data_IF_688611006055
#
_entry.id   IF_688611006055
#
_cell.length_a   1.000
_cell.length_b   1.000
_cell.length_c   1.000
_cell.angle_alpha   90.00
_cell.angle_beta   90.00
_cell.angle_gamma   90.00
#
_symmetry.space_group_name_H-M   'P 1'
#
loop_
_entity.id
_entity.type
_entity.pdbx_description
1 polymer ?
#
# COMPACT_ATOMS: atom_id res chain seq x y z
N UNK A 1 -35.83 -4.47 -10.81
CA UNK A 1 -36.55 -3.47 -9.61
C UNK A 1 -36.42 -2.03 -10.29
N UNK A 2 -37.71 -1.58 -10.14
CA UNK A 2 -37.50 0.13 -10.76
C UNK A 2 -37.46 0.87 -9.62
N UNK A 3 -36.28 1.99 -9.20
CA UNK A 3 -35.87 2.25 -7.97
C UNK A 3 -37.37 3.33 -7.92
N UNK A 4 -37.73 3.32 -6.79
CA UNK A 4 -38.81 4.32 -6.58
C UNK A 4 -38.45 5.87 -6.35
N UNK A 5 -39.20 6.53 -7.14
CA UNK A 5 -38.91 8.23 -7.35
C UNK A 5 -38.08 8.99 -6.16
N UNK A 6 -38.34 8.23 -4.63
CA UNK A 6 -37.57 9.31 -3.44
C UNK A 6 -35.93 8.26 -3.58
N UNK A 7 -35.74 7.66 -4.73
CA UNK A 7 -34.41 6.89 -4.42
C UNK A 7 -33.77 7.83 -4.75
N UNK A 8 -34.07 8.69 -5.90
CA UNK A 8 -33.17 9.93 -6.75
C UNK A 8 -32.82 11.12 -5.96
N UNK A 9 -34.39 11.34 -4.93
CA UNK A 9 -33.73 12.15 -3.80
C UNK A 9 -33.16 12.19 -2.52
N UNK A 10 -32.20 12.99 -2.51
CA UNK A 10 -31.51 12.42 -0.89
C UNK A 10 -31.66 12.87 0.55
N UNK A 11 -32.70 14.12 0.25
CA UNK A 11 -33.03 14.51 1.33
C UNK A 11 -34.17 13.81 1.69
N UNK A 12 -35.19 13.33 1.07
CA UNK A 12 -35.94 12.19 1.38
C UNK A 12 -36.14 10.93 1.41
N UNK A 13 -34.72 10.92 1.29
CA UNK A 13 -34.03 8.82 1.54
C UNK A 13 -33.45 9.62 2.88
N UNK A 14 -32.76 10.68 3.22
CA UNK A 14 -32.35 10.90 4.49
C UNK A 14 -33.14 10.77 5.38
N UNK A 15 -34.60 11.77 5.13
CA UNK A 15 -35.81 11.92 6.22
C UNK A 15 -36.31 10.05 6.59
N UNK A 16 -36.61 9.58 5.13
CA UNK A 16 -37.15 7.93 5.61
C UNK A 16 -36.36 7.09 6.04
N UNK A 17 -34.69 7.20 5.94
CA UNK A 17 -33.84 6.69 7.32
C UNK A 17 -34.44 6.61 8.53
N UNK A 18 -34.29 8.36 9.15
CA UNK A 18 -34.95 8.47 10.20
C UNK A 18 -36.37 7.77 10.76
N UNK A 19 -36.93 7.00 10.14
CA UNK A 19 -37.98 6.22 10.41
C UNK A 19 -37.94 4.83 10.28
N UNK A 20 -36.84 4.23 9.77
CA UNK A 20 -36.18 2.66 9.58
C UNK A 20 -35.76 2.07 11.16
N UNK A 21 -36.34 0.82 10.92
CA UNK A 21 -35.64 0.38 12.77
C UNK A 21 -34.08 -0.30 12.29
N UNK A 22 -33.66 -0.40 13.42
CA UNK A 22 -31.98 -0.58 13.38
C UNK A 22 -31.37 -1.72 12.62
N UNK A 23 -32.33 -2.38 12.53
CA UNK A 23 -31.89 -3.85 11.88
C UNK A 23 -32.75 -3.66 10.67
N UNK A 24 -33.54 -2.78 10.19
CA UNK A 24 -33.78 -2.33 8.55
C UNK A 24 -32.49 -1.28 8.33
N UNK A 25 -31.84 -0.50 9.33
CA UNK A 25 -30.68 0.14 8.78
C UNK A 25 -29.58 -0.57 8.13
N UNK A 26 -29.35 -1.56 9.06
CA UNK A 26 -28.63 -2.62 9.40
C UNK A 26 -28.10 -3.41 8.29
N UNK A 27 -29.48 -3.77 7.78
CA UNK A 27 -29.81 -4.45 6.65
C UNK A 27 -28.91 -3.42 4.96
N UNK A 28 -29.77 -2.24 5.22
CA UNK A 28 -29.57 -1.38 4.18
C UNK A 28 -28.24 -1.36 3.62
N UNK A 29 -27.64 -0.86 4.97
CA UNK A 29 -25.84 -1.11 5.16
C UNK A 29 -25.07 -1.92 4.34
N UNK A 30 -25.79 -3.59 4.77
CA UNK A 30 -24.97 -4.49 4.55
C UNK A 30 -25.34 -4.58 2.83
N UNK A 31 -26.23 -4.58 2.03
CA UNK A 31 -26.92 -4.45 1.02
C UNK A 31 -26.80 -3.06 -0.38
N UNK A 32 -26.50 -2.10 0.69
CA UNK A 32 -26.26 -0.69 -0.42
C UNK A 32 -24.41 -0.99 -1.17
N UNK A 33 -24.74 -0.65 -2.72
CA UNK A 33 -23.45 -0.96 -3.12
C UNK A 33 -22.63 0.58 -3.18
N UNK A 34 -21.51 0.77 -2.17
CA UNK A 34 -20.55 1.62 -1.43
C UNK A 34 -20.35 2.78 -2.71
N UNK A 35 -20.08 2.06 -3.91
CA UNK A 35 -19.44 2.69 -4.88
C UNK A 35 -20.59 3.03 -6.04
N UNK A 36 -20.90 2.53 -6.28
CA UNK A 36 -22.28 3.06 -7.41
C UNK A 36 -23.11 4.10 -7.15
N UNK A 37 -23.74 3.70 -5.49
CA UNK A 37 -24.48 4.34 -4.76
C UNK A 37 -24.24 5.49 -3.40
N UNK A 38 -22.74 5.77 -3.35
CA UNK A 38 -21.80 6.37 -3.02
C UNK A 38 -22.46 7.79 -1.62
N UNK A 39 -23.38 8.09 -2.88
CA UNK A 39 -24.59 9.68 -1.66
C UNK A 39 -25.36 8.55 -0.80
N UNK A 40 -26.01 7.59 -1.05
CA UNK A 40 -26.91 7.11 -0.11
C UNK A 40 -26.33 6.32 0.98
N UNK A 41 -24.83 6.00 0.85
CA UNK A 41 -24.30 5.01 1.44
C UNK A 41 -24.18 5.93 3.01
N UNK A 42 -23.65 6.76 2.28
CA UNK A 42 -23.37 8.29 3.06
C UNK A 42 -23.78 8.47 4.28
N UNK A 43 -25.31 8.59 3.43
CA UNK A 43 -26.66 8.81 4.75
C UNK A 43 -27.39 7.93 5.41
N UNK A 44 -26.87 6.60 5.08
CA UNK A 44 -27.18 5.48 5.54
C UNK A 44 -26.18 5.43 6.96
N UNK A 45 -24.67 5.56 6.72
CA UNK A 45 -23.66 5.84 7.42
C UNK A 45 -23.52 6.91 9.16
N UNK A 46 -24.36 8.39 7.75
CA UNK A 46 -24.88 9.53 9.03
C UNK A 46 -25.85 8.94 10.26
N UNK A 47 -26.73 8.02 9.34
CA UNK A 47 -27.90 8.20 10.42
C UNK A 47 -27.06 7.02 11.47
N UNK A 48 -26.68 5.66 10.91
CA UNK A 48 -26.15 4.92 11.72
C UNK A 48 -25.28 5.19 13.15
N UNK A 49 -24.51 6.98 12.64
CA UNK A 49 -23.37 7.18 13.36
C UNK A 49 -24.32 8.20 14.59
N UNK A 50 -25.44 8.99 14.02
CA UNK A 50 -26.55 9.51 14.65
C UNK A 50 -26.84 8.86 15.79
N UNK A 51 -27.77 7.52 15.64
CA UNK A 51 -27.74 6.73 16.56
C UNK A 51 -27.35 5.80 17.98
N UNK A 52 -25.53 5.96 17.10
CA UNK A 52 -24.70 5.68 18.22
C UNK A 52 -24.58 4.05 17.89
N UNK A 53 -25.19 3.44 16.58
CA UNK A 53 -25.20 2.06 16.16
C UNK A 53 -24.21 2.37 15.45
N UNK A 54 -22.36 1.92 16.17
CA UNK A 54 -21.17 1.52 15.72
C UNK A 54 -21.44 -0.06 14.56
N UNK A 55 -22.05 0.46 12.99
CA UNK A 55 -21.73 -1.11 12.37
C UNK A 55 -20.69 -1.38 12.84
N UNK A 56 -20.52 -3.02 13.45
CA UNK A 56 -19.42 -3.75 13.21
C UNK A 56 -19.47 -3.59 11.63
N UNK A 57 -17.94 -3.05 11.12
CA UNK A 57 -17.15 -3.11 10.05
C UNK A 57 -17.95 -4.10 9.08
N UNK A 58 -18.67 -4.26 8.26
CA UNK A 58 -19.44 -5.34 7.46
C UNK A 58 -17.74 -6.24 7.14
N UNK A 59 -17.26 -6.98 7.98
CA UNK A 59 -16.09 -7.99 6.93
C UNK A 59 -16.57 -8.12 5.30
N UNK A 60 -16.58 -7.46 4.54
CA UNK A 60 -17.01 -7.79 3.19
C UNK A 60 -16.00 -8.43 2.97
N UNK A 61 -15.76 -9.79 2.37
CA UNK A 61 -14.86 -10.78 1.87
C UNK A 61 -14.81 -10.17 0.51
N UNK A 62 -13.61 -9.59 0.15
CA UNK A 62 -13.08 -9.50 -0.78
C UNK A 62 -13.66 -9.08 -2.28
N UNK A 63 -14.28 -7.75 -2.50
CA UNK A 63 -14.71 -7.54 -3.76
C UNK A 63 -13.67 -6.81 -4.54
N UNK A 64 -12.93 -7.72 -4.91
CA UNK A 64 -11.26 -7.11 -6.05
C UNK A 64 -10.05 -7.23 -4.84
N UNK A 65 -9.04 -7.96 -5.27
CA UNK A 65 -7.55 -8.56 -4.57
C UNK A 65 -7.26 -7.45 -4.30
N UNK A 66 -7.64 -5.92 -3.63
CA UNK A 66 -6.64 -5.05 -2.53
C UNK A 66 -5.84 -5.43 -1.48
N UNK A 67 -4.77 -5.92 -1.78
CA UNK A 67 -3.76 -5.81 -0.58
C UNK A 67 -4.03 -4.70 0.39
N UNK A 68 -4.92 -5.11 1.72
CA UNK A 68 -5.40 -4.13 2.61
C UNK A 68 -5.16 -4.87 3.80
N UNK A 69 -3.58 -4.27 4.45
CA UNK A 69 -2.96 -4.64 5.41
C UNK A 69 -3.30 -4.74 6.89
N UNK A 70 -4.33 -3.49 6.91
CA UNK A 70 -5.18 -3.06 8.08
C UNK A 70 -6.35 -4.34 8.63
N UNK A 71 -6.74 -5.14 7.26
CA UNK A 71 -7.85 -5.79 7.41
C UNK A 71 -7.22 -7.60 7.74
N UNK A 72 -5.67 -7.49 6.84
CA UNK A 72 -5.04 -8.75 7.88
C UNK A 72 -4.79 -9.25 9.08
N UNK A 73 -4.52 -7.75 9.79
CA UNK A 73 -4.25 -7.46 11.06
C UNK A 73 -5.24 -7.81 12.04
N UNK A 74 -6.57 -6.81 11.37
CA UNK A 74 -7.88 -6.99 12.14
C UNK A 74 -8.46 -8.67 12.21
N UNK A 75 -8.31 -9.67 10.84
CA UNK A 75 -8.35 -11.03 10.97
C UNK A 75 -7.97 -11.35 11.60
N UNK A 76 -6.65 -11.10 12.32
CA UNK A 76 -6.27 -12.06 13.58
C UNK A 76 -6.85 -11.94 14.98
N UNK A 77 -7.60 -12.89 15.49
CA UNK A 77 -8.65 -13.17 16.64
C UNK A 77 -7.90 -12.98 18.12
N UNK A 78 -6.58 -12.85 18.10
CA UNK A 78 -5.70 -12.60 19.24
C UNK A 78 -5.25 -11.13 19.32
N UNK A 79 -5.20 -10.42 18.32
CA UNK A 79 -4.44 -9.18 18.44
C UNK A 79 -5.57 -8.24 18.24
N UNK A 80 -7.29 -8.58 17.68
CA UNK A 80 -8.09 -7.26 18.03
C UNK A 80 -9.08 -7.52 18.95
N UNK A 81 -8.34 -8.33 20.10
CA UNK A 81 -8.63 -7.67 21.72
C UNK A 81 -8.04 -6.64 22.57
N UNK A 82 -6.45 -6.39 21.83
CA UNK A 82 -5.48 -5.43 22.28
C UNK A 82 -5.32 -4.49 21.15
N UNK A 83 -5.55 -2.91 21.00
CA UNK A 83 -5.65 -1.81 19.81
C UNK A 83 -4.40 -1.49 19.59
N UNK A 84 -3.37 -1.69 20.74
CA UNK A 84 -1.90 -1.08 20.74
C UNK A 84 -1.37 -2.12 20.12
N UNK A 85 -1.57 -3.56 20.04
CA UNK A 85 -0.96 -4.54 19.93
C UNK A 85 -1.04 -4.47 18.53
N UNK A 86 -2.61 -4.36 18.17
CA UNK A 86 -2.47 -4.34 16.56
C UNK A 86 -2.10 -3.19 15.61
N UNK A 87 -1.78 -1.88 16.49
CA UNK A 87 -0.89 -0.88 16.27
C UNK A 87 0.87 -0.92 15.59
N UNK A 88 0.84 -2.10 17.02
CA UNK A 88 2.59 -2.05 16.98
C UNK A 88 2.44 -3.30 15.52
N UNK A 89 2.06 -4.61 15.72
CA UNK A 89 2.05 -5.34 14.29
C UNK A 89 1.88 -4.27 13.12
N UNK A 90 1.11 -3.91 12.72
CA UNK A 90 0.37 -3.38 11.55
C UNK A 90 1.94 -2.29 11.72
N UNK A 91 2.86 -1.77 12.61
CA UNK A 91 3.50 -0.92 12.18
C UNK A 91 5.17 -1.48 11.70
N UNK A 92 4.85 -3.01 12.26
CA UNK A 92 5.90 -3.45 11.84
C UNK A 92 5.96 -4.55 10.62
N UNK A 93 4.51 -5.09 10.60
CA UNK A 93 4.26 -5.04 9.42
C UNK A 93 4.72 -4.30 7.95
N UNK A 94 4.35 -3.25 8.02
CA UNK A 94 4.75 -2.22 7.31
C UNK A 94 5.86 -2.49 6.85
N UNK A 95 6.65 -1.98 7.90
CA UNK A 95 8.28 -1.37 7.67
C UNK A 95 8.75 -2.99 7.21
N UNK A 96 8.26 -4.28 7.98
CA UNK A 96 9.04 -5.58 6.98
C UNK A 96 8.37 -5.32 5.42
N UNK A 97 6.82 -5.22 5.36
CA UNK A 97 6.79 -5.36 3.86
C UNK A 97 7.44 -4.64 3.10
N UNK A 98 7.49 -3.07 3.48
CA UNK A 98 8.31 -2.01 2.63
C UNK A 98 9.47 -2.36 2.41
N UNK A 99 9.96 -2.58 3.11
CA UNK A 99 11.78 -3.27 3.40
C UNK A 99 12.14 -4.70 2.36
N UNK A 100 10.89 -5.56 2.41
CA UNK A 100 11.16 -6.75 1.54
C UNK A 100 11.00 -6.55 -0.19
N UNK A 101 9.57 -5.32 -0.36
CA UNK A 101 9.00 -5.17 -1.62
C UNK A 101 10.60 -4.01 -2.44
N UNK A 102 11.58 -3.67 -1.76
CA UNK A 102 12.67 -2.82 -1.68
C UNK A 102 13.26 -3.91 -2.51
N UNK A 103 13.51 -4.77 -1.24
CA UNK A 103 14.62 -5.99 -1.51
C UNK A 103 14.62 -6.48 -2.98
N UNK A 104 13.25 -6.98 -2.92
CA UNK A 104 13.43 -7.23 -4.30
C UNK A 104 13.06 -6.45 -5.22
N UNK A 105 13.06 -5.55 -5.52
CA UNK A 105 13.72 -4.44 -6.33
C UNK A 105 14.70 -3.86 -6.84
N UNK A 106 15.75 -4.20 -5.36
CA UNK A 106 17.03 -4.17 -5.53
C UNK A 106 17.63 -5.91 -5.89
N UNK A 107 17.02 -6.57 -6.19
CA UNK A 107 17.54 -7.97 -6.45
C UNK A 107 18.18 -7.97 -8.06
N UNK A 108 17.24 -7.25 -9.21
CA UNK A 108 17.70 -7.58 -10.52
C UNK A 108 19.22 -6.47 -10.28
N UNK A 109 18.85 -5.46 -9.75
CA UNK A 109 19.99 -4.47 -10.10
C UNK A 109 21.67 -5.12 -9.03
N UNK A 110 21.18 -5.95 -7.73
CA UNK A 110 22.15 -6.56 -7.04
C UNK A 110 22.35 -8.05 -8.37
N UNK A 111 21.90 -8.92 -8.90
CA UNK A 111 22.18 -9.66 -9.71
C UNK A 111 23.09 -9.30 -10.82
N UNK A 112 22.15 -7.87 -11.65
CA UNK A 112 22.89 -7.34 -12.61
C UNK A 112 24.53 -7.37 -12.35
N UNK A 113 24.63 -6.33 -11.34
CA UNK A 113 26.05 -6.42 -10.68
C UNK A 113 26.86 -7.42 -10.75
N UNK A 114 26.71 -8.44 -10.08
CA UNK A 114 27.12 -9.63 -9.69
C UNK A 114 27.88 -10.33 -11.19
N UNK A 115 26.98 -10.43 -12.13
CA UNK A 115 26.58 -11.18 -13.92
C UNK A 115 27.20 -10.47 -14.35
N UNK A 116 28.10 -9.04 -14.40
CA UNK A 116 28.40 -8.24 -15.55
C UNK A 116 29.73 -8.29 -15.02
N UNK A 117 30.48 -8.71 -15.95
CA UNK A 117 31.99 -8.81 -15.70
C UNK A 117 32.61 -7.03 -15.66
N UNK A 118 31.95 -6.45 -16.83
CA UNK A 118 32.48 -5.17 -16.67
C UNK A 118 30.72 -4.06 -17.02
N UNK A 119 30.82 -3.16 -16.61
CA UNK A 119 29.91 -2.60 -15.95
C UNK A 119 29.92 -0.81 -16.75
N UNK A 120 29.73 -0.55 -17.86
CA UNK A 120 30.19 0.97 -18.69
C UNK A 120 29.48 2.25 -17.67
N UNK A 121 30.07 2.89 -17.87
CA UNK A 121 29.62 4.43 -17.20
C UNK A 121 27.82 4.66 -17.48
N UNK A 122 27.12 4.27 -18.78
CA UNK A 122 25.95 4.72 -18.92
C UNK A 122 24.61 3.23 -18.11
N UNK A 123 25.42 1.86 -18.28
CA UNK A 123 24.69 0.99 -17.46
C UNK A 123 24.56 1.24 -15.98
N UNK A 124 25.76 1.94 -15.37
CA UNK A 124 26.18 2.33 -13.92
C UNK A 124 24.89 3.24 -13.55
N UNK A 125 24.72 4.47 -14.59
CA UNK A 125 23.71 5.21 -14.26
C UNK A 125 22.39 4.84 -14.58
N UNK A 126 21.98 3.85 -15.71
CA UNK A 126 20.74 2.71 -15.33
C UNK A 126 20.94 2.09 -14.06
N UNK A 127 21.54 1.83 -13.36
CA UNK A 127 21.24 0.80 -12.03
C UNK A 127 21.33 2.04 -11.05
N UNK A 128 22.06 3.40 -11.02
CA UNK A 128 21.65 4.23 -10.04
C UNK A 128 19.95 4.23 -9.94
N UNK A 129 19.51 4.85 -10.86
CA UNK A 129 18.10 5.08 -11.27
C UNK A 129 17.10 4.17 -10.63
N UNK A 130 17.21 2.52 -10.84
CA UNK A 130 16.93 1.77 -10.97
C UNK A 130 16.71 1.37 -9.55
N UNK A 131 18.00 2.16 -8.10
CA UNK A 131 18.04 2.01 -7.01
C UNK A 131 16.76 2.83 -6.23
N UNK A 132 16.67 3.90 -7.38
CA UNK A 132 15.75 4.81 -6.48
C UNK A 132 14.37 4.63 -7.26
N UNK A 133 14.44 3.46 -7.90
CA UNK A 133 12.72 2.89 -8.54
C UNK A 133 12.48 1.86 -7.24
N UNK A 134 13.78 1.65 -7.61
CA UNK A 134 12.97 0.27 -6.19
C UNK A 134 12.59 0.70 -4.85
N UNK A 135 13.48 1.98 -4.26
CA UNK A 135 13.42 2.22 -3.35
C UNK A 135 11.47 3.12 -2.86
N UNK A 136 11.30 3.87 -4.22
CA UNK A 136 10.22 4.62 -4.28
C UNK A 136 8.83 2.99 -4.68
N UNK A 137 9.19 2.13 -5.01
CA UNK A 137 8.45 0.89 -5.67
C UNK A 137 8.08 0.76 -4.12
N UNK A 138 8.94 0.30 -3.40
CA UNK A 138 8.48 -0.21 -1.89
C UNK A 138 7.48 0.76 -1.22
N UNK A 139 8.03 1.61 -1.35
CA UNK A 139 7.26 2.35 -0.11
C UNK A 139 5.84 2.98 -0.86
N UNK A 140 5.68 2.86 -2.25
CA UNK A 140 4.73 3.31 -2.80
C UNK A 140 3.76 2.30 -3.05
N UNK A 141 4.43 1.13 -3.08
CA UNK A 141 3.21 -0.65 -3.12
C UNK A 141 3.11 -0.73 -1.58
N UNK A 142 3.44 0.01 -0.68
CA UNK A 142 3.45 -0.53 0.64
C UNK A 142 2.18 0.70 1.22
N UNK A 143 2.02 2.17 0.96
CA UNK A 143 1.14 2.74 0.84
C UNK A 143 -0.06 2.56 -0.27
N UNK A 144 0.26 1.88 -0.95
CA UNK A 144 -1.38 1.26 -1.75
C UNK A 144 -1.88 -0.10 -1.13
N UNK A 145 -1.37 -0.52 -0.25
CA UNK A 145 -1.27 -1.67 1.18
C UNK A 145 -1.95 -1.47 2.00
N UNK A 146 -2.51 0.77 2.37
CA UNK A 146 -2.87 0.75 3.46
C UNK A 146 -2.15 1.43 4.34
N UNK A 147 -1.04 1.50 4.22
CA UNK A 147 -0.35 2.56 5.10
C UNK A 147 -0.03 3.77 5.06
N UNK A 148 -1.60 4.30 5.25
CA UNK A 148 -1.36 6.11 5.06
C UNK A 148 -1.16 6.71 6.41
N UNK A 149 -0.97 8.22 6.02
CA UNK A 149 -0.68 8.74 7.51
C UNK A 149 0.66 8.82 8.07
N UNK A 150 0.58 8.62 9.55
CA UNK A 150 2.33 8.07 10.05
C UNK A 150 2.66 6.81 9.68
N UNK A 151 2.10 6.21 9.12
CA UNK A 151 2.45 4.96 8.54
C UNK A 151 2.91 4.69 6.87
N UNK A 152 3.22 5.91 6.57
CA UNK A 152 3.37 6.37 5.45
C UNK A 152 5.08 6.62 5.61
N UNK A 153 5.20 7.23 6.91
CA UNK A 153 6.73 6.89 7.26
C UNK A 153 7.54 5.84 7.67
N UNK A 154 6.69 5.39 8.12
CA UNK A 154 7.43 3.77 8.56
C UNK A 154 7.67 2.87 7.41
N UNK A 155 6.91 3.11 6.08
CA UNK A 155 7.07 2.85 4.71
C UNK A 155 8.14 3.45 4.50
N UNK A 156 8.12 4.20 4.12
CA UNK A 156 9.13 5.18 3.71
C UNK A 156 11.03 4.67 4.57
N UNK A 157 10.65 4.45 5.70
CA UNK A 157 11.73 3.95 6.45
C UNK A 157 12.11 2.73 6.26
N UNK A 158 11.32 1.67 6.04
CA UNK A 158 11.44 0.25 5.67
C UNK A 158 12.77 -0.08 4.83
N UNK A 159 12.04 1.04 3.13
CA UNK A 159 12.80 1.12 1.89
C UNK A 159 13.74 2.13 2.27
N UNK A 160 13.99 3.45 3.02
CA UNK A 160 15.53 3.64 3.58
C UNK A 160 16.44 2.66 4.50
N UNK A 161 15.52 2.01 5.23
CA UNK A 161 16.88 1.00 5.84
C UNK A 161 17.73 0.13 4.61
N UNK A 162 16.68 -0.95 3.90
CA UNK A 162 16.72 -1.22 2.64
C UNK A 162 17.87 -1.57 1.94
N UNK A 163 17.75 0.21 1.33
CA UNK A 163 18.47 0.70 0.14
C UNK A 163 19.66 1.21 1.42
N UNK A 164 19.50 1.51 2.12
CA UNK A 164 21.12 1.53 3.09
C UNK A 164 22.10 0.55 3.25
N UNK A 165 21.25 -0.90 3.46
CA UNK A 165 21.86 -1.59 3.79
C UNK A 165 22.51 -2.15 2.21
N UNK A 166 22.10 -1.82 1.13
CA UNK A 166 22.70 -2.00 -0.68
C UNK A 166 23.87 -1.07 -0.66
N UNK A 167 23.78 0.15 0.09
CA UNK A 167 25.00 1.11 -0.62
C UNK A 167 26.13 0.39 0.32
N UNK A 168 26.11 -0.68 1.32
CA UNK A 168 27.11 -0.93 1.63
C UNK A 168 27.56 -2.13 1.33
N UNK A 169 27.11 -2.61 0.37
CA UNK A 169 27.20 -3.82 -0.79
C UNK A 169 28.70 -3.97 -1.49
N UNK A 170 29.18 -4.61 -1.65
CA UNK A 170 30.01 -4.76 -2.95
C UNK A 170 29.52 -4.10 -4.80
N UNK A 171 28.67 -4.52 -4.51
CA UNK A 171 27.72 -4.67 -6.11
C UNK A 171 27.33 -2.43 -5.78
N UNK A 172 26.87 -1.94 -5.21
CA UNK A 172 27.14 -0.91 -4.97
C UNK A 172 28.31 -0.08 -5.29
N UNK A 173 29.39 -0.03 -4.50
CA UNK A 173 30.94 0.07 -4.57
C UNK A 173 31.29 -0.25 -6.42
N UNK A 174 30.75 -1.42 -6.91
CA UNK A 174 31.25 -1.18 -8.60
C UNK A 174 30.85 -0.19 -9.14
N UNK A 175 29.44 0.01 -9.11
CA UNK A 175 28.15 0.82 -9.66
C UNK A 175 29.19 2.45 -9.30
N UNK A 176 29.41 2.81 -8.21
CA UNK A 176 30.21 4.05 -7.99
C UNK A 176 31.44 3.99 -8.85
N UNK A 177 32.64 3.18 -9.30
CA UNK A 177 33.98 2.62 -9.40
C UNK A 177 33.33 3.04 -11.20
N UNK A 178 32.21 2.64 -11.66
CA UNK A 178 32.41 2.60 -12.90
C UNK A 178 31.52 3.82 -13.50
N UNK A 179 31.30 4.91 -12.56
CA UNK A 179 30.77 5.87 -12.78
C UNK A 179 31.65 6.96 -12.90
N UNK A 180 33.07 6.54 -12.11
CA UNK A 180 33.84 7.81 -12.32
C UNK A 180 35.23 7.26 -12.88
N UNK A 181 35.20 6.22 -14.26
CA UNK A 181 35.86 5.72 -15.21
C UNK A 181 35.32 6.86 -16.44
N UNK A 182 36.34 7.28 -17.04
CA UNK A 182 36.05 8.25 -18.51
C UNK A 182 35.44 7.24 -19.59
N UNK A 183 34.34 7.67 -19.70
CA UNK A 183 33.76 7.12 -20.94
C UNK A 183 34.78 7.19 -22.32
N UNK A 184 35.40 6.19 -22.21
CA UNK A 184 36.60 5.24 -23.17
C UNK A 184 37.08 4.48 -22.90
N UNK A 185 37.71 4.45 -21.58
CA UNK A 185 39.02 3.68 -20.54
C UNK A 185 39.24 2.24 -20.99
N UNK A 186 38.07 1.73 -21.32
CA UNK A 186 37.43 -0.25 -21.54
C UNK A 186 37.29 -0.52 -22.78
N UNK A 187 37.68 -0.22 -23.91
CA UNK A 187 36.87 -1.20 -25.33
C UNK A 187 37.68 -0.70 -26.34
N UNK A 188 39.00 -1.07 -26.45
CA UNK A 188 39.85 -1.35 -27.77
C UNK A 188 39.08 -2.68 -28.13
N UNK A 189 38.37 -2.26 -29.00
CA UNK A 189 38.15 -3.86 -29.82
C UNK A 189 39.41 -4.90 -29.80
N UNK A 190 39.36 -5.40 -29.55
CA UNK A 190 41.26 -6.69 -29.31
C UNK A 190 39.90 -8.01 -28.91
N UNK A 191 39.88 -8.93 -30.53
CA UNK A 191 39.28 -9.78 -31.08
C UNK A 191 37.95 -9.86 -31.25
#
# INVERSE_FOLDING_TARGET
>A
MIAPRWWFDLKQYAERLQHYSDEDLLDIYFHIHPIRYQAHYLCVLRELRRRGLKPRAASRPFAGLRWDLPQWVGAWGMIARAPLLARLVFGLLTLLLSAALTAIGLAPVWSATLLMRYIDPFTALFLMMCLVWAWGLGAWLTYRAGARGGWSLLAALGSSATLWAFLYTRAFARIVHALHQPPGGGGGWGF
#
